data_IF_139942857777
#
_entry.id   IF_139942857777
#
_cell.length_a   1.000
_cell.length_b   1.000
_cell.length_c   1.000
_cell.angle_alpha   90.00
_cell.angle_beta   90.00
_cell.angle_gamma   90.00
#
_symmetry.space_group_name_H-M   'P 1'
#
loop_
_entity.id
_entity.type
_entity.pdbx_description
1 polymer ?
#
# COMPACT_ATOMS: atom_id res chain seq x y z
N UNK A 1 -1.43 6.59 21.55
CA UNK A 1 -1.06 5.73 19.99
C UNK A 1 -0.92 6.86 18.94
N UNK A 2 0.54 6.70 18.49
CA UNK A 2 1.27 7.65 17.60
C UNK A 2 2.04 7.94 17.15
N UNK A 3 2.26 6.42 16.51
CA UNK A 3 3.06 6.01 15.73
C UNK A 3 3.61 5.90 14.21
N UNK A 4 2.17 5.77 13.82
CA UNK A 4 2.30 5.04 11.92
C UNK A 4 2.49 6.50 11.34
N UNK A 5 2.62 7.72 11.54
CA UNK A 5 2.55 8.46 10.10
C UNK A 5 4.23 8.88 10.54
N UNK A 6 5.22 8.41 10.69
CA UNK A 6 6.58 8.93 10.82
C UNK A 6 7.21 7.86 9.50
N UNK A 7 6.70 6.78 9.29
CA UNK A 7 7.50 5.64 8.93
C UNK A 7 6.71 5.77 7.61
N UNK A 8 5.65 6.40 6.86
CA UNK A 8 4.58 6.98 5.78
C UNK A 8 5.36 8.28 5.43
N UNK A 9 5.87 8.74 6.35
CA UNK A 9 6.42 10.15 5.71
C UNK A 9 7.91 10.21 5.13
N UNK A 10 8.68 8.84 5.93
CA UNK A 10 10.16 8.71 5.33
C UNK A 10 10.15 7.87 4.19
N UNK A 11 9.07 6.84 3.94
CA UNK A 11 9.29 6.48 2.50
C UNK A 11 8.79 7.05 1.89
N UNK A 12 7.42 8.16 1.75
CA UNK A 12 7.47 9.11 0.97
C UNK A 12 8.32 9.66 0.45
N UNK A 13 9.65 10.42 1.50
CA UNK A 13 10.74 11.17 1.07
C UNK A 13 11.75 10.48 0.08
N UNK A 14 11.65 9.05 0.57
CA UNK A 14 12.70 7.97 -0.36
C UNK A 14 12.26 7.80 -1.95
N UNK A 15 10.89 7.66 -1.73
CA UNK A 15 10.43 7.50 -3.10
C UNK A 15 10.12 8.92 -4.26
N UNK A 16 10.54 9.92 -3.44
CA UNK A 16 10.37 11.33 -4.24
C UNK A 16 12.09 10.88 -4.72
N UNK A 17 12.85 10.63 -3.69
CA UNK A 17 14.72 11.09 -3.98
C UNK A 17 14.65 9.87 -5.58
N UNK A 18 14.27 8.93 -4.94
CA UNK A 18 14.50 7.92 -6.28
C UNK A 18 13.38 8.09 -7.40
N UNK A 19 12.26 9.15 -7.59
CA UNK A 19 11.74 9.33 -8.87
C UNK A 19 12.62 10.81 -9.70
N UNK A 20 12.98 11.66 -8.93
CA UNK A 20 13.97 12.52 -8.78
C UNK A 20 14.99 12.13 -9.68
N UNK A 21 15.65 10.68 -9.59
CA UNK A 21 16.69 9.93 -10.41
C UNK A 21 16.32 9.19 -11.61
N UNK A 22 15.24 9.43 -11.86
CA UNK A 22 14.56 8.93 -13.01
C UNK A 22 14.52 7.44 -12.71
N UNK A 23 14.04 7.18 -11.27
CA UNK A 23 13.86 5.55 -11.23
C UNK A 23 12.29 5.50 -11.40
N UNK A 24 12.10 3.66 -11.88
CA UNK A 24 10.79 3.71 -11.56
C UNK A 24 10.48 1.93 -10.16
N UNK A 25 9.68 2.73 -9.27
CA UNK A 25 9.37 2.03 -7.90
C UNK A 25 8.12 1.19 -7.87
N UNK A 26 8.02 0.04 -7.54
CA UNK A 26 7.15 -0.85 -7.61
C UNK A 26 6.83 -0.76 -5.83
N UNK A 27 5.70 -0.63 -4.96
CA UNK A 27 5.20 -0.78 -3.78
C UNK A 27 4.67 -1.94 -3.71
N UNK A 28 5.11 -2.96 -2.87
CA UNK A 28 3.64 -3.66 -2.37
C UNK A 28 3.48 -3.17 -1.29
N UNK A 29 2.15 -2.44 -0.57
CA UNK A 29 1.82 -2.62 0.49
C UNK A 29 0.44 -3.13 0.54
N UNK A 30 0.29 -3.88 2.10
CA UNK A 30 -1.01 -3.85 2.65
C UNK A 30 -2.00 -2.84 2.82
N UNK A 31 -3.05 -3.64 2.20
CA UNK A 31 -4.69 -2.35 2.36
C UNK A 31 -4.03 -0.77 3.05
N UNK A 32 -3.59 -0.19 1.62
CA UNK A 32 -3.58 1.43 2.02
C UNK A 32 -5.26 1.84 2.34
N UNK A 33 -5.64 2.10 3.57
CA UNK A 33 -6.29 3.35 3.40
C UNK A 33 -6.04 4.81 2.48
N UNK A 34 -7.22 5.35 2.10
CA UNK A 34 -7.39 6.50 0.90
C UNK A 34 -6.38 7.43 1.40
N UNK A 35 -6.60 7.95 2.92
CA UNK A 35 -5.46 8.93 3.50
C UNK A 35 -4.08 8.32 3.33
N UNK A 36 -3.42 7.07 3.82
CA UNK A 36 -2.32 7.09 3.12
C UNK A 36 -1.28 6.66 1.47
N UNK A 37 -2.70 6.81 1.02
CA UNK A 37 -2.64 6.86 -0.33
C UNK A 37 -1.84 7.98 -0.57
N UNK A 38 -3.15 9.32 -0.03
CA UNK A 38 -2.47 10.50 -0.37
C UNK A 38 -1.72 10.86 0.13
N UNK A 39 -1.13 10.58 1.20
CA UNK A 39 0.05 11.16 1.33
C UNK A 39 1.39 10.34 0.62
N UNK A 40 0.95 9.22 0.17
CA UNK A 40 1.78 8.52 -0.61
C UNK A 40 2.48 9.20 -1.83
N UNK A 41 1.25 9.57 -2.20
CA UNK A 41 0.96 10.60 -3.72
C UNK A 41 1.75 11.59 -3.81
N UNK A 42 1.65 12.28 -2.47
CA UNK A 42 2.86 13.36 -2.23
C UNK A 42 4.28 13.11 -2.74
N UNK A 43 4.83 12.03 -2.99
CA UNK A 43 5.85 11.63 -3.86
C UNK A 43 6.38 12.50 -4.77
N UNK A 44 5.47 12.59 -5.95
CA UNK A 44 5.36 13.25 -6.76
C UNK A 44 5.25 14.68 -6.95
N UNK A 45 5.86 15.64 -7.32
CA UNK A 45 6.32 17.21 -6.65
C UNK A 45 5.46 18.35 -7.71
N UNK A 46 4.69 17.66 -8.47
CA UNK A 46 3.66 18.22 -9.27
C UNK A 46 2.37 17.63 -8.70
N UNK A 47 2.20 16.79 -7.59
CA UNK A 47 0.94 16.44 -6.98
C UNK A 47 0.24 17.79 -6.10
N UNK A 48 -1.11 17.86 -6.84
CA UNK A 48 -1.89 18.86 -5.95
C UNK A 48 -3.14 17.74 -5.59
N UNK A 49 -3.92 17.71 -4.17
CA UNK A 49 -4.40 17.05 -4.05
C UNK A 49 -5.77 16.62 -4.39
N UNK A 50 -6.53 15.90 -4.93
CA UNK A 50 -7.47 15.57 -5.52
C UNK A 50 -6.82 15.43 -7.32
N UNK A 51 -5.87 15.68 -7.74
CA UNK A 51 -5.48 16.05 -9.39
C UNK A 51 -4.97 14.70 -9.80
N UNK A 52 -5.95 13.61 -9.45
CA UNK A 52 -5.42 12.38 -9.66
C UNK A 52 -4.80 11.69 -10.83
N UNK A 53 -5.48 12.49 -12.14
CA UNK A 53 -5.14 12.07 -13.39
C UNK A 53 -3.94 12.43 -13.60
N UNK A 54 -2.88 13.99 -13.23
CA UNK A 54 -1.90 14.22 -13.36
C UNK A 54 -0.99 13.48 -12.59
N UNK A 55 -1.44 12.73 -11.56
CA UNK A 55 -0.41 12.39 -10.54
C UNK A 55 0.59 11.31 -11.41
N UNK A 56 1.91 10.77 -11.11
CA UNK A 56 2.80 9.75 -11.11
C UNK A 56 2.86 8.23 -10.83
N UNK A 57 1.92 8.60 -9.52
CA UNK A 57 1.57 7.88 -9.16
C UNK A 57 0.41 7.03 -9.47
N UNK A 58 0.86 5.14 -9.73
CA UNK A 58 -0.50 4.37 -10.38
C UNK A 58 -0.78 3.19 -9.05
N UNK A 59 -2.16 3.02 -8.97
CA UNK A 59 -2.35 2.02 -7.77
C UNK A 59 -3.00 1.28 -8.62
N UNK A 60 -2.52 0.17 -7.91
CA UNK A 60 -3.34 -1.34 -8.67
C UNK A 60 -3.74 -1.37 -7.20
N UNK A 61 -5.12 -2.20 -7.14
CA UNK A 61 -5.86 -2.65 -6.21
C UNK A 61 -5.75 -4.38 -7.29
N UNK A 62 -5.25 -5.12 -6.26
CA UNK A 62 -5.24 -6.75 -6.48
C UNK A 62 -6.20 -7.04 -5.67
N UNK A 63 -7.09 -7.65 -5.79
CA UNK A 63 -8.42 -8.52 -5.17
C UNK A 63 -8.98 -9.34 -5.76
N UNK A 64 -9.43 -9.86 -4.55
CA UNK A 64 -9.69 -11.44 -4.68
C UNK A 64 -10.37 -11.95 -3.54
N UNK A 65 -11.64 -13.17 -4.21
CA UNK A 65 -12.32 -13.78 -3.00
C UNK A 65 -11.24 -13.74 -1.48
N UNK A 66 -11.93 -13.44 -0.37
CA UNK A 66 -11.73 -13.70 1.05
C UNK A 66 -10.97 -15.17 1.24
N UNK A 67 -11.91 -16.32 0.98
CA UNK A 67 -11.46 -17.20 1.37
C UNK A 67 -10.59 -18.21 0.44
N UNK A 68 -10.31 -17.60 -0.62
CA UNK A 68 -9.40 -17.58 -1.56
C UNK A 68 -7.60 -17.46 -0.86
N UNK A 69 -7.97 -16.32 -0.90
CA UNK A 69 -6.93 -15.44 0.03
C UNK A 69 -6.14 -16.41 1.34
N UNK A 70 -7.12 -16.55 2.09
CA UNK A 70 -7.39 -17.50 3.40
C UNK A 70 -6.46 -18.87 3.35
N UNK A 71 -7.20 -19.41 2.03
CA UNK A 71 -6.33 -20.86 2.11
C UNK A 71 -4.71 -20.40 1.61
N UNK A 72 -4.70 -20.03 0.34
CA UNK A 72 -3.74 -19.46 0.37
C UNK A 72 -2.51 -18.94 1.01
N UNK A 73 -2.87 -17.99 2.13
CA UNK A 73 -2.21 -17.51 3.31
C UNK A 73 -2.18 -18.71 4.45
N UNK A 74 -2.57 -19.78 4.71
CA UNK A 74 -2.74 -21.26 5.30
C UNK A 74 -1.97 -22.16 4.82
N UNK A 75 -1.93 -22.22 3.63
CA UNK A 75 -1.19 -23.03 2.95
C UNK A 75 0.31 -22.96 3.03
N UNK A 76 0.72 -21.19 2.89
CA UNK A 76 2.30 -20.78 3.61
C UNK A 76 2.66 -20.71 5.03
N UNK A 77 1.83 -20.44 5.44
CA UNK A 77 1.35 -20.67 7.26
C UNK A 77 2.48 -22.45 7.43
N UNK A 78 1.80 -23.24 7.03
CA UNK A 78 1.96 -24.38 7.14
C UNK A 78 3.12 -25.02 7.04
N UNK A 79 3.70 -23.89 5.85
CA UNK A 79 5.31 -24.18 5.98
C UNK A 79 6.13 -23.34 6.19
N UNK A 80 5.46 -22.30 7.44
CA UNK A 80 6.54 -21.53 7.88
C UNK A 80 7.47 -20.35 7.03
N UNK A 81 6.17 -20.16 5.56
CA UNK A 81 7.10 -19.65 4.16
C UNK A 81 6.19 -17.91 4.67
N UNK A 82 5.06 -18.03 5.91
CA UNK A 82 4.63 -16.95 5.93
C UNK A 82 4.57 -16.08 7.26
N UNK A 83 5.00 -14.87 7.40
CA UNK A 83 5.30 -13.88 8.21
C UNK A 83 3.88 -13.35 8.20
N UNK A 84 3.05 -13.35 8.07
CA UNK A 84 1.50 -12.39 8.60
C UNK A 84 0.67 -13.41 9.11
N UNK A 85 0.28 -13.23 10.18
CA UNK A 85 -0.79 -14.20 11.17
C UNK A 85 -2.30 -13.97 10.21
N UNK A 86 -2.77 -15.06 9.71
CA UNK A 86 -4.08 -14.96 9.10
C UNK A 86 -4.67 -14.40 9.73
N UNK A 87 -5.15 -14.28 10.92
CA UNK A 87 -5.77 -13.24 12.01
C UNK A 87 -6.14 -11.99 11.51
N UNK A 88 -4.90 -11.44 10.99
CA UNK A 88 -4.58 -10.09 10.56
C UNK A 88 -5.86 -9.95 9.00
N UNK A 89 -6.12 -11.14 8.34
CA UNK A 89 -6.42 -10.95 7.13
C UNK A 89 -8.18 -10.22 6.90
N UNK A 90 -8.75 -10.36 7.81
CA UNK A 90 -9.85 -9.77 7.84
C UNK A 90 -10.04 -8.25 8.48
N UNK A 91 -9.18 -7.93 9.14
CA UNK A 91 -9.12 -6.56 9.38
C UNK A 91 -8.55 -5.92 7.69
N UNK A 92 -7.13 -6.46 7.29
CA UNK A 92 -6.42 -5.99 6.00
C UNK A 92 -7.89 -5.76 4.99
N UNK A 93 -9.15 -6.60 4.82
CA UNK A 93 -9.60 -6.85 3.73
C UNK A 93 -10.79 -5.15 4.15
N UNK A 94 -11.40 -5.27 5.64
CA UNK A 94 -12.16 -4.52 5.79
C UNK A 94 -11.54 -2.88 5.98
N UNK A 95 -9.75 -2.66 5.73
CA UNK A 95 -9.68 -1.34 5.87
C UNK A 95 -9.15 -0.91 4.28
N UNK A 96 -9.28 -1.93 3.23
CA UNK A 96 -9.17 -1.95 1.78
C UNK A 96 -10.33 -0.79 1.31
N UNK A 97 -9.60 0.37 0.62
CA UNK A 97 -10.88 0.99 0.08
C UNK A 97 -10.20 1.45 -1.66
N UNK A 98 -10.88 1.28 -2.25
CA UNK A 98 -10.79 1.44 -3.83
C UNK A 98 -10.61 3.15 -3.68
N UNK A 99 -9.81 3.21 -5.39
CA UNK A 99 -10.03 4.83 -5.46
C UNK A 99 -11.32 4.65 -6.10
N UNK A 100 -12.04 6.08 -6.42
CA UNK A 100 -13.49 6.07 -7.00
C UNK A 100 -12.77 6.49 -8.37
#
# INVERSE_FOLDING_TARGET
>A
MKTGSHGLKNLRESLRERLLNGETIFLACPSLRKQYREILRGFDPDYKQESYSSCKAKIVLLEGNADVIAARLQKRASKGEHFIPLTLLHSQLELLQADD
#
